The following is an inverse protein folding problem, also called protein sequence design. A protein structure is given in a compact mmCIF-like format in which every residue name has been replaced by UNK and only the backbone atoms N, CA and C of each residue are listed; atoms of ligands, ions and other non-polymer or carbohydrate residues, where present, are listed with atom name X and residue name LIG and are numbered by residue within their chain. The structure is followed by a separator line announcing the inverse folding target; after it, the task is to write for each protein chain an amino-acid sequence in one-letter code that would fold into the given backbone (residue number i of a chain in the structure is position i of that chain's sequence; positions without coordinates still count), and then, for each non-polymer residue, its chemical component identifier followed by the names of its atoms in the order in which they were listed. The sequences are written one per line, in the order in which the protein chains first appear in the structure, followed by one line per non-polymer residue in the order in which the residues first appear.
data_IF_686834602156
#
_entry.id   IF_686834602156
#
_cell.length_a   1.000
_cell.length_b   1.000
_cell.length_c   1.000
_cell.angle_alpha   90.00
_cell.angle_beta   90.00
_cell.angle_gamma   90.00
#
_symmetry.space_group_name_H-M   'P 1'
#
loop_
_entity.id
_entity.type
_entity.pdbx_description
1 polymer ?
#
# COMPACT_ATOMS: atom_id res chain seq x y z
N UNK A 1 -21.41 -22.14 48.33
CA UNK A 1 -20.69 -20.97 47.83
C UNK A 1 -20.25 -20.58 46.54
N UNK A 2 -20.50 -20.11 45.86
CA UNK A 2 -21.21 -19.84 44.45
C UNK A 2 -19.96 -18.43 44.65
N UNK A 3 -18.63 -19.11 43.81
CA UNK A 3 -17.60 -17.80 43.09
C UNK A 3 -18.11 -17.50 41.79
N UNK A 4 -18.67 -16.26 42.08
CA UNK A 4 -18.74 -15.53 40.44
C UNK A 4 -17.48 -15.53 40.39
N UNK A 5 -17.22 -15.51 38.85
CA UNK A 5 -15.81 -15.27 38.12
C UNK A 5 -15.90 -13.94 38.09
N UNK A 6 -14.80 -13.12 38.80
CA UNK A 6 -14.76 -11.29 38.61
C UNK A 6 -14.13 -11.64 36.68
N UNK A 7 -14.48 -10.46 35.97
CA UNK A 7 -14.02 -9.99 34.97
C UNK A 7 -12.61 -9.90 34.88
N UNK A 8 -11.87 -11.06 34.02
CA UNK A 8 -10.36 -10.80 34.20
C UNK A 8 -10.20 -9.21 33.31
N UNK A 9 -10.01 -8.61 33.82
CA UNK A 9 -9.51 -7.23 33.09
C UNK A 9 -8.14 -7.86 32.75
N UNK A 10 -8.09 -7.93 30.97
CA UNK A 10 -6.90 -8.42 30.57
C UNK A 10 -5.57 -7.21 31.02
N UNK A 11 -4.75 -8.21 31.61
CA UNK A 11 -3.42 -7.74 32.54
C UNK A 11 -2.53 -6.87 31.29
N UNK A 12 -2.58 -5.67 31.78
CA UNK A 12 -1.50 -4.49 30.80
C UNK A 12 -0.42 -5.29 30.44
N UNK A 13 -0.35 -6.72 31.46
CA UNK A 13 1.14 -7.14 31.09
C UNK A 13 0.87 -8.33 29.64
N UNK A 14 -0.01 -8.82 29.03
CA UNK A 14 -0.52 -8.61 27.77
C UNK A 14 -0.16 -8.27 26.98
N UNK A 15 -0.96 -6.75 26.88
CA UNK A 15 -0.72 -5.80 25.93
C UNK A 15 1.10 -5.14 25.94
N UNK A 16 1.83 -5.24 26.66
CA UNK A 16 3.23 -5.02 26.87
C UNK A 16 4.31 -6.54 26.53
N UNK A 17 3.53 -7.78 26.03
CA UNK A 17 4.35 -8.73 25.66
C UNK A 17 5.65 -8.66 24.80
N UNK A 18 6.39 -9.42 24.65
CA UNK A 18 7.76 -9.42 23.88
C UNK A 18 7.54 -9.15 22.88
N UNK A 19 6.51 -10.51 22.16
CA UNK A 19 6.16 -10.99 20.59
C UNK A 19 5.30 -9.79 19.92
N UNK A 20 4.32 -8.42 20.89
CA UNK A 20 3.63 -7.50 20.53
C UNK A 20 4.70 -6.34 20.30
N UNK A 21 5.88 -5.95 21.33
CA UNK A 21 6.63 -4.69 21.10
C UNK A 21 7.71 -5.58 19.85
N UNK A 22 8.39 -6.34 20.09
CA UNK A 22 8.96 -6.82 18.50
C UNK A 22 7.94 -6.71 17.28
N UNK A 23 6.89 -7.18 17.21
CA UNK A 23 6.34 -6.75 15.92
C UNK A 23 5.91 -5.33 15.62
N UNK A 24 5.54 -4.80 16.81
CA UNK A 24 4.89 -3.50 16.94
C UNK A 24 6.42 -2.59 16.06
N UNK A 25 7.83 -3.02 17.29
CA UNK A 25 8.98 -1.80 16.66
C UNK A 25 9.57 -2.58 15.36
N UNK A 26 9.35 -3.77 14.87
CA UNK A 26 9.86 -3.89 13.40
C UNK A 26 8.86 -3.30 12.70
N UNK A 27 7.29 -3.36 12.63
CA UNK A 27 6.50 -3.12 11.77
C UNK A 27 6.87 -1.02 11.60
N UNK A 28 7.21 -0.29 13.00
CA UNK A 28 7.72 1.07 13.07
C UNK A 28 8.91 1.42 12.69
N UNK A 29 9.71 0.46 12.59
CA UNK A 29 10.85 1.08 11.93
C UNK A 29 10.81 0.84 10.40
N UNK A 30 10.13 -0.38 10.12
CA UNK A 30 10.10 -0.70 8.56
C UNK A 30 9.53 0.53 7.96
N UNK A 31 8.16 0.77 8.40
CA UNK A 31 7.49 2.35 7.91
C UNK A 31 7.78 3.71 8.05
N UNK A 32 8.57 3.74 9.42
CA UNK A 32 10.17 4.92 9.38
C UNK A 32 11.35 4.85 8.06
N UNK A 33 11.44 4.30 8.06
CA UNK A 33 12.91 3.45 6.96
C UNK A 33 12.48 3.37 5.49
N UNK A 34 11.10 3.18 5.27
CA UNK A 34 10.69 3.43 3.71
C UNK A 34 10.10 4.96 3.36
N UNK A 35 9.45 5.65 5.10
CA UNK A 35 9.14 7.04 4.53
C UNK A 35 10.50 8.37 4.28
N UNK A 36 11.67 7.44 5.47
CA UNK A 36 12.92 8.02 5.19
C UNK A 36 13.75 7.88 3.93
N UNK A 37 13.47 6.38 3.23
CA UNK A 37 13.75 6.68 1.74
C UNK A 37 13.32 7.20 0.81
N UNK A 38 12.01 7.57 0.88
CA UNK A 38 11.24 8.17 -0.06
C UNK A 38 11.42 9.52 0.36
N UNK A 39 11.49 10.15 1.50
CA UNK A 39 12.25 11.83 1.58
C UNK A 39 13.19 12.27 0.84
N UNK A 40 14.54 11.42 1.52
CA UNK A 40 16.00 10.80 1.03
C UNK A 40 15.69 10.76 -0.52
N UNK A 41 15.35 10.29 -1.58
CA UNK A 41 15.34 9.87 -2.56
C UNK A 41 14.09 10.62 -3.35
N UNK A 42 14.03 12.21 -3.46
CA UNK A 42 12.66 12.60 -4.48
C UNK A 42 13.42 12.25 -5.60
N UNK A 43 13.33 11.21 -6.21
CA UNK A 43 14.11 10.85 -7.22
C UNK A 43 12.87 11.55 -8.44
N UNK A 44 13.39 12.30 -9.48
CA UNK A 44 12.98 12.24 -10.81
C UNK A 44 14.08 10.84 -10.60
N UNK A 45 13.39 9.97 -11.72
CA UNK A 45 13.96 9.09 -12.72
C UNK A 45 15.26 9.04 -13.74
N UNK A 46 15.14 10.63 -14.20
CA UNK A 46 16.17 11.37 -14.60
C UNK A 46 17.52 10.78 -14.05
N UNK A 47 17.51 10.82 -12.60
CA UNK A 47 19.27 10.30 -12.21
C UNK A 47 19.74 9.16 -12.85
N UNK A 48 18.86 7.94 -13.59
CA UNK A 48 19.39 7.10 -14.11
C UNK A 48 19.70 6.86 -15.55
N UNK A 49 20.23 8.78 -16.15
CA UNK A 49 21.04 8.60 -17.41
C UNK A 49 20.20 9.17 -17.99
N UNK A 50 18.65 10.00 -17.94
CA UNK A 50 18.93 10.92 -18.46
C UNK A 50 19.82 12.11 -19.16
N UNK A 51 20.48 13.08 -20.22
CA UNK A 51 21.25 14.19 -20.86
C UNK A 51 20.69 14.99 -19.31
N UNK A 52 19.78 14.99 -19.05
CA UNK A 52 19.63 16.81 -18.20
C UNK A 52 20.50 16.88 -16.55
N UNK A 53 21.16 15.35 -16.12
CA UNK A 53 21.59 15.30 -14.95
C UNK A 53 22.67 15.92 -14.74
N UNK A 54 23.42 16.33 -15.64
CA UNK A 54 24.82 16.97 -16.07
C UNK A 54 24.68 18.46 -16.40
N UNK A 55 24.82 19.84 -16.00
CA UNK A 55 24.98 20.94 -16.81
C UNK A 55 26.25 21.37 -17.28
N UNK A 56 25.65 20.73 -19.00
CA UNK A 56 26.69 21.40 -20.05
C UNK A 56 26.85 19.72 -21.03
N UNK A 57 25.44 18.41 -20.78
CA UNK A 57 25.28 17.65 -21.40
C UNK A 57 23.83 17.44 -22.64
N UNK A 58 23.55 18.69 -22.53
CA UNK A 58 21.82 19.07 -23.43
C UNK A 58 22.82 19.12 -24.95
N UNK A 59 23.45 19.18 -24.89
CA UNK A 59 23.95 19.92 -26.50
C UNK A 59 25.06 18.48 -27.45
N UNK A 60 25.11 17.62 -26.97
CA UNK A 60 25.24 16.51 -27.47
C UNK A 60 24.33 15.90 -28.69
N UNK A 61 24.78 15.68 -29.73
CA UNK A 61 24.39 14.79 -30.81
C UNK A 61 24.60 13.29 -30.79
N UNK A 62 23.49 13.05 -29.72
CA UNK A 62 23.73 11.04 -29.83
C UNK A 62 23.64 10.96 -28.50
N UNK A 63 23.57 11.31 -27.34
CA UNK A 63 23.50 11.28 -25.92
C UNK A 63 21.76 11.25 -25.51
N UNK A 64 20.63 10.84 -26.46
CA UNK A 64 19.19 10.28 -26.19
C UNK A 64 19.21 8.74 -26.29
N UNK A 65 20.14 8.34 -25.43
CA UNK A 65 19.97 6.76 -24.89
C UNK A 65 18.99 6.92 -24.68
N UNK A 66 17.40 7.07 -24.86
CA UNK A 66 16.21 7.07 -24.17
C UNK A 66 16.77 6.00 -23.45
N UNK A 67 16.19 5.81 -21.60
CA UNK A 67 15.84 4.87 -20.84
C UNK A 67 15.29 3.63 -21.54
N UNK A 68 15.71 2.56 -21.73
CA UNK A 68 15.04 1.81 -22.53
C UNK A 68 14.21 1.00 -21.08
N UNK A 69 12.92 1.41 -21.01
CA UNK A 69 11.67 1.02 -19.82
C UNK A 69 11.81 -0.86 -19.65
N UNK A 70 12.50 -1.36 -20.62
CA UNK A 70 12.64 -2.55 -20.52
C UNK A 70 13.60 -2.83 -19.86
N UNK A 71 14.32 -2.28 -19.70
CA UNK A 71 15.99 -2.51 -19.23
C UNK A 71 15.61 -3.83 -17.92
N UNK A 72 16.73 -4.10 -17.56
CA UNK A 72 16.22 -5.23 -16.69
C UNK A 72 16.66 -4.16 -15.59
N UNK A 73 17.49 -3.08 -15.13
CA UNK A 73 17.48 -1.93 -14.50
C UNK A 73 17.04 -1.47 -14.03
N UNK A 74 16.21 -0.45 -15.33
CA UNK A 74 15.09 0.32 -15.10
C UNK A 74 13.91 -0.76 -13.97
N UNK A 75 13.39 -1.56 -14.56
CA UNK A 75 12.72 -2.78 -14.34
C UNK A 75 12.39 -2.67 -13.09
N UNK A 76 14.08 -3.29 -11.93
CA UNK A 76 13.97 -3.80 -11.00
C UNK A 76 14.23 -2.47 -10.32
N UNK A 77 14.78 -1.06 -10.56
CA UNK A 77 14.65 -0.16 -9.84
C UNK A 77 12.68 0.43 -10.10
N UNK A 78 12.48 0.32 -10.52
CA UNK A 78 11.05 1.03 -10.64
C UNK A 78 9.81 -0.45 -9.66
N UNK A 79 10.16 -1.43 -9.97
CA UNK A 79 9.85 -2.74 -8.97
C UNK A 79 10.23 -2.22 -7.43
N UNK A 80 11.74 -1.68 -7.41
CA UNK A 80 12.30 -1.31 -5.91
C UNK A 80 10.89 -0.23 -5.09
N UNK A 81 11.51 0.24 -6.17
CA UNK A 81 10.30 1.77 -5.45
C UNK A 81 8.76 1.27 -5.03
N UNK A 82 8.34 0.55 -6.20
CA UNK A 82 6.60 0.42 -5.72
C UNK A 82 6.38 -0.62 -4.88
N UNK A 83 8.03 -1.18 -4.48
CA UNK A 83 7.59 -2.43 -3.37
C UNK A 83 8.07 -1.14 -2.12
N UNK A 84 8.70 -0.68 -2.37
CA UNK A 84 8.69 0.49 -0.67
C UNK A 84 7.52 1.25 -0.72
N UNK A 85 6.97 1.67 -1.52
CA UNK A 85 6.12 2.71 -1.65
C UNK A 85 5.18 1.73 -0.85
N UNK A 86 4.64 0.50 -1.40
CA UNK A 86 3.42 -0.26 -0.67
C UNK A 86 3.58 -0.83 0.57
N UNK A 87 5.21 -0.94 1.13
CA UNK A 87 5.36 -0.64 2.56
C UNK A 87 4.84 0.90 3.23
N UNK A 88 5.68 1.72 2.86
CA UNK A 88 5.11 3.07 3.49
C UNK A 88 3.76 2.87 3.64
N UNK A 89 2.86 2.75 2.69
CA UNK A 89 1.56 3.25 2.58
C UNK A 89 0.52 2.20 3.02
N UNK A 90 0.88 1.27 3.13
CA UNK A 90 -0.01 -0.04 3.09
C UNK A 90 0.26 -0.80 4.83
N UNK A 91 1.44 -0.55 5.07
CA UNK A 91 1.71 -1.54 6.23
C UNK A 91 1.40 -0.66 7.59
N UNK A 92 1.26 0.92 7.69
CA UNK A 92 0.39 1.01 9.07
C UNK A 92 -1.19 1.31 8.91
N UNK A 93 -1.77 0.78 7.20
CA UNK A 93 -3.09 0.30 7.99
C UNK A 93 -3.17 -0.89 8.22
N UNK A 94 -2.36 -1.78 8.13
CA UNK A 94 -2.21 -3.18 8.59
C UNK A 94 -2.19 -3.29 10.17
N UNK A 95 -1.30 -2.64 10.58
CA UNK A 95 -0.64 -2.87 11.80
C UNK A 95 -1.97 -2.79 12.85
N UNK A 96 -2.66 -2.69 12.70
CA UNK A 96 -4.01 -3.65 13.76
C UNK A 96 -4.15 -4.89 13.77
N UNK A 97 -4.35 -5.17 12.67
CA UNK A 97 -4.46 -6.38 12.69
C UNK A 97 -3.09 -7.39 12.59
N UNK A 98 -2.33 -7.03 12.76
CA UNK A 98 -0.91 -7.92 13.11
C UNK A 98 -0.40 -7.66 14.44
N UNK A 99 -1.01 -6.69 14.81
CA UNK A 99 -0.74 -6.36 16.32
C UNK A 99 -1.55 -7.23 17.10
N UNK A 100 -2.89 -7.62 16.56
CA UNK A 100 -4.23 -8.31 17.11
C UNK A 100 -3.54 -9.79 16.97
N UNK A 101 -3.02 -10.40 16.00
CA UNK A 101 -2.67 -11.89 15.69
C UNK A 101 -1.45 -11.83 16.94
N UNK A 102 -0.65 -11.02 17.18
CA UNK A 102 0.59 -11.30 18.17
C UNK A 102 -0.21 -11.30 19.11
N UNK A 103 -1.36 -10.34 19.77
CA UNK A 103 -1.87 -11.02 21.03
C UNK A 103 -2.68 -12.29 20.89
N UNK A 104 -3.13 -12.28 20.18
CA UNK A 104 -4.28 -14.07 20.31
C UNK A 104 -3.80 -15.13 20.39
N UNK A 105 -2.22 -15.16 20.00
CA UNK A 105 -2.10 -16.06 19.53
C UNK A 105 -1.28 -16.99 20.77
N UNK A 106 -1.29 -18.57 20.96
CA UNK A 106 -1.40 -18.94 22.21
C UNK A 106 -0.28 -19.61 22.17
N UNK A 107 0.86 -19.60 20.71
CA UNK A 107 2.28 -20.51 21.01
C UNK A 107 3.19 -19.81 22.09
N UNK A 108 4.29 -20.31 22.82
CA UNK A 108 5.56 -19.78 22.85
C UNK A 108 5.67 -17.89 22.50
N UNK A 109 6.28 -17.04 23.27
CA UNK A 109 6.98 -16.53 23.08
C UNK A 109 7.70 -16.37 21.47
N UNK A 110 8.90 -17.03 20.87
CA UNK A 110 9.32 -17.41 19.97
C UNK A 110 8.52 -17.71 18.68
N UNK A 111 7.74 -18.78 18.98
CA UNK A 111 6.41 -18.93 18.30
C UNK A 111 5.69 -17.99 17.69
N UNK A 112 5.02 -17.42 18.95
CA UNK A 112 4.23 -16.06 18.10
C UNK A 112 4.98 -14.95 17.55
N UNK A 113 6.45 -14.54 17.75
CA UNK A 113 7.47 -14.08 17.20
C UNK A 113 7.31 -14.20 15.71
N UNK A 114 7.79 -15.33 15.98
CA UNK A 114 7.91 -16.05 14.24
C UNK A 114 6.62 -15.95 13.60
N UNK A 115 5.47 -16.44 13.82
CA UNK A 115 4.08 -16.70 13.25
C UNK A 115 3.20 -14.76 12.97
N UNK A 116 3.59 -14.06 13.72
CA UNK A 116 3.73 -12.55 13.48
C UNK A 116 4.27 -11.95 12.39
N UNK A 117 6.21 -12.68 12.43
CA UNK A 117 6.69 -11.84 10.87
C UNK A 117 6.17 -12.86 10.22
N UNK A 118 6.01 -13.89 10.11
CA UNK A 118 5.23 -14.93 8.81
C UNK A 118 3.78 -14.58 8.33
N UNK A 119 3.07 -13.81 9.21
CA UNK A 119 1.84 -12.77 8.91
C UNK A 119 2.46 -11.97 8.25
N UNK A 120 3.30 -10.79 8.53
CA UNK A 120 3.95 -9.40 7.66
C UNK A 120 4.16 -10.15 6.35
N UNK A 121 5.39 -11.16 6.28
CA UNK A 121 5.59 -11.56 5.24
C UNK A 121 4.77 -11.70 3.62
N UNK A 122 3.69 -12.59 4.66
CA UNK A 122 2.97 -13.06 3.67
C UNK A 122 2.03 -11.99 3.38
N UNK A 123 1.10 -10.77 3.65
CA UNK A 123 1.01 -9.91 3.62
C UNK A 123 1.52 -8.79 2.90
N UNK A 124 3.09 -8.71 2.63
CA UNK A 124 3.84 -7.68 2.05
C UNK A 124 4.40 -8.55 0.73
N UNK A 125 4.17 -10.25 0.49
CA UNK A 125 4.36 -10.52 -0.89
C UNK A 125 2.59 -10.71 -1.71
N UNK A 126 1.68 -9.81 -1.19
CA UNK A 126 0.49 -9.78 -1.84
C UNK A 126 0.87 -8.51 -2.94
N UNK A 127 1.30 -7.44 -1.84
CA UNK A 127 2.03 -6.16 -1.87
C UNK A 127 3.08 -6.28 -3.30
N UNK A 128 3.96 -7.22 -2.94
CA UNK A 128 5.45 -7.25 -3.80
C UNK A 128 4.72 -7.66 -5.24
N UNK A 129 3.68 -8.47 -5.43
CA UNK A 129 3.02 -9.25 -6.83
C UNK A 129 2.28 -7.73 -7.48
N UNK A 130 1.44 -7.18 -6.59
CA UNK A 130 0.73 -5.77 -7.09
C UNK A 130 2.16 -4.90 -7.45
N UNK A 131 3.44 -4.53 -6.86
CA UNK A 131 4.61 -3.91 -6.92
C UNK A 131 5.12 -4.00 -8.92
N UNK A 132 5.04 -5.93 -8.88
CA UNK A 132 5.23 -6.37 -10.04
C UNK A 132 4.65 -6.05 -11.44
N UNK A 133 3.45 -5.82 -10.82
CA UNK A 133 2.04 -5.40 -12.29
C UNK A 133 2.36 -3.98 -12.39
N UNK A 134 2.68 -2.82 -11.50
CA UNK A 134 2.55 -1.78 -11.09
C UNK A 134 3.75 -1.08 -11.71
N UNK A 135 5.58 -1.93 -11.88
CA UNK A 135 6.79 -1.69 -12.35
C UNK A 135 6.61 -1.89 -13.93
N UNK A 136 5.49 -3.05 -14.17
CA UNK A 136 5.67 -3.59 -15.57
C UNK A 136 4.31 -2.02 -16.42
N UNK A 137 3.73 -1.97 -15.91
CA UNK A 137 2.37 -1.33 -16.14
C UNK A 137 3.16 0.09 -16.30
N UNK A 138 3.93 0.84 -15.44
CA UNK A 138 4.95 1.98 -15.87
C UNK A 138 5.81 1.87 -16.86
N UNK A 139 6.42 0.98 -16.86
CA UNK A 139 7.64 0.76 -18.54
C UNK A 139 6.31 0.72 -19.45
N UNK A 140 5.18 0.00 -19.33
CA UNK A 140 4.36 0.06 -20.28
C UNK A 140 3.35 1.28 -21.06
N UNK A 141 3.13 2.14 -19.87
CA UNK A 141 2.98 2.87 -20.13
C UNK A 141 4.31 4.72 -20.87
N UNK A 142 5.84 4.45 -20.46
CA UNK A 142 6.63 4.91 -21.15
C UNK A 142 6.96 4.65 -21.98
N UNK A 143 6.99 3.13 -22.52
CA UNK A 143 7.37 2.76 -23.89
C UNK A 143 5.93 3.30 -24.97
N UNK A 144 4.86 3.65 -24.54
CA UNK A 144 3.93 3.78 -25.02
C UNK A 144 3.70 5.64 -25.21
N UNK A 145 4.28 6.01 -24.91
CA UNK A 145 4.84 8.01 -24.47
C UNK A 145 3.50 8.36 -24.22
N UNK A 146 2.80 7.72 -23.16
CA UNK A 146 1.71 7.91 -22.53
C UNK A 146 2.14 8.85 -21.06
N UNK A 147 3.37 8.17 -20.46
CA UNK A 147 3.84 8.62 -19.10
C UNK A 147 5.09 9.02 -19.51
N UNK A 148 5.70 10.61 -19.14
CA UNK A 148 6.72 11.16 -19.21
C UNK A 148 7.72 10.49 -17.98
N UNK A 149 8.80 10.27 -18.69
CA UNK A 149 9.80 9.87 -17.57
C UNK A 149 9.89 10.93 -16.18
N UNK A 150 10.29 11.68 -16.33
CA UNK A 150 10.35 12.98 -15.52
C UNK A 150 9.52 13.94 -14.97
N UNK A 151 8.18 13.38 -14.62
CA UNK A 151 7.09 13.58 -14.45
C UNK A 151 6.48 12.12 -13.58
N UNK A 152 6.43 10.94 -14.07
CA UNK A 152 5.85 9.83 -13.85
C UNK A 152 4.23 9.95 -13.76
N UNK A 153 3.46 11.48 -14.36
CA UNK A 153 2.23 11.25 -14.57
C UNK A 153 1.99 11.21 -15.59
N UNK A 154 0.74 10.57 -15.81
CA UNK A 154 0.02 10.57 -17.47
C UNK A 154 -0.43 12.02 -17.71
N UNK A 155 0.31 12.58 -18.93
CA UNK A 155 -0.03 13.34 -19.72
C UNK A 155 -1.49 13.55 -20.15
N UNK A 156 -2.00 12.61 -20.85
CA UNK A 156 -3.50 12.86 -21.37
C UNK A 156 -4.61 13.39 -20.01
N UNK A 157 -5.14 14.23 -20.02
CA UNK A 157 -6.09 14.92 -19.09
C UNK A 157 -7.63 13.94 -19.61
N UNK A 158 -6.89 13.65 -20.46
CA UNK A 158 -8.39 12.12 -20.71
C UNK A 158 -8.34 10.68 -19.97
N UNK A 159 -6.83 10.35 -20.27
CA UNK A 159 -6.81 9.18 -19.50
C UNK A 159 -6.45 9.30 -18.45
N UNK A 160 -6.08 10.82 -17.38
CA UNK A 160 -5.77 10.59 -15.96
C UNK A 160 -7.36 10.67 -15.33
N UNK A 161 -8.73 11.90 -15.81
CA UNK A 161 -9.59 11.48 -16.06
C UNK A 161 -10.42 10.39 -15.84
N UNK A 162 -10.25 9.50 -16.49
CA UNK A 162 -10.65 7.61 -17.33
C UNK A 162 -10.37 6.83 -15.84
N UNK A 163 -9.08 7.27 -15.29
CA UNK A 163 -8.41 6.31 -14.63
C UNK A 163 -9.35 6.81 -13.06
N UNK A 164 -9.49 8.18 -12.91
CA UNK A 164 -10.11 8.50 -11.54
C UNK A 164 -11.64 8.34 -11.99
N UNK A 165 -11.87 8.48 -12.69
CA UNK A 165 -13.59 8.18 -13.01
C UNK A 165 -13.66 6.22 -12.70
N UNK A 166 -12.80 5.55 -13.14
CA UNK A 166 -12.98 3.91 -12.90
C UNK A 166 -12.37 3.76 -11.35
N UNK A 167 -11.53 4.50 -10.77
CA UNK A 167 -11.29 4.53 -9.64
C UNK A 167 -12.87 4.77 -8.89
N UNK A 168 -13.17 6.12 -9.08
CA UNK A 168 -14.43 5.94 -8.48
C UNK A 168 -15.98 5.23 -8.55
N UNK A 169 -15.94 4.42 -9.66
CA UNK A 169 -16.71 2.96 -10.06
C UNK A 169 -16.39 1.99 -9.11
N UNK A 170 -14.93 1.78 -9.01
CA UNK A 170 -14.53 0.72 -8.08
C UNK A 170 -14.76 0.76 -6.57
N UNK A 171 -14.82 2.37 -6.06
CA UNK A 171 -15.85 2.57 -4.59
C UNK A 171 -16.56 2.16 -4.62
N UNK A 172 -17.81 2.32 -5.41
CA UNK A 172 -19.01 2.09 -5.60
C UNK A 172 -19.36 0.30 -5.55
N UNK A 173 -18.52 -0.37 -5.52
CA UNK A 173 -18.80 -1.44 -6.19
C UNK A 173 -18.76 -2.32 -4.39
N UNK A 174 -20.15 -3.47 -4.68
CA UNK A 174 -20.01 -4.45 -3.34
C UNK A 174 -18.91 -5.24 -3.10
N UNK A 175 -17.93 -5.40 -4.18
CA UNK A 175 -16.98 -6.52 -4.09
C UNK A 175 -15.97 -5.55 -3.26
N UNK A 176 -15.59 -4.38 -3.41
CA UNK A 176 -14.94 -3.23 -2.65
C UNK A 176 -15.32 -3.37 -0.94
N UNK A 177 -16.75 -3.25 -1.36
CA UNK A 177 -17.61 -2.82 0.35
C UNK A 177 -16.77 -4.13 1.26
N UNK A 178 -17.52 -5.27 0.43
CA UNK A 178 -16.98 -6.98 0.78
C UNK A 178 -15.36 -7.00 1.06
N UNK A 179 -14.59 -6.41 0.75
CA UNK A 179 -13.16 -6.73 1.04
C UNK A 179 -12.88 -5.46 1.70
N UNK A 180 -13.53 -4.40 1.80
CA UNK A 180 -13.20 -3.25 2.97
C UNK A 180 -13.38 -3.94 4.46
N UNK A 181 -14.96 -3.94 4.41
CA UNK A 181 -15.59 -4.68 5.86
C UNK A 181 -14.30 -5.88 6.26
N UNK A 182 -13.81 -6.35 5.50
CA UNK A 182 -12.81 -7.73 6.29
C UNK A 182 -11.43 -6.86 7.17
N UNK A 183 -11.01 -5.71 6.50
CA UNK A 183 -10.17 -4.51 7.16
C UNK A 183 -11.07 -3.77 8.17
N UNK A 184 -11.45 -3.31 8.03
CA UNK A 184 -12.55 -2.33 9.20
C UNK A 184 -12.87 -3.49 10.49
N UNK A 185 -12.73 -4.58 10.50
CA UNK A 185 -13.11 -5.47 11.31
C UNK A 185 -11.93 -6.39 12.00
N UNK A 186 -10.56 -5.96 12.51
CA UNK A 186 -9.99 -7.19 12.53
C UNK A 186 -10.25 -8.07 13.94
N UNK A 187 -10.62 -7.84 14.60
CA UNK A 187 -11.33 -8.59 15.77
C UNK A 187 -12.21 -9.71 15.06
N UNK A 188 -13.51 -9.57 13.95
CA UNK A 188 -14.10 -10.37 13.56
C UNK A 188 -13.59 -11.25 12.08
N UNK A 189 -12.24 -10.61 11.50
CA UNK A 189 -11.61 -11.34 10.77
C UNK A 189 -10.85 -12.26 11.53
N UNK A 190 -9.82 -12.02 12.77
CA UNK A 190 -9.04 -12.78 13.21
C UNK A 190 -10.15 -14.11 13.35
N UNK A 191 -11.35 -13.73 14.62
CA UNK A 191 -11.98 -14.69 14.90
C UNK A 191 -12.45 -16.21 13.82
N UNK A 192 -13.21 -15.57 12.90
CA UNK A 192 -13.43 -16.69 11.78
C UNK A 192 -12.40 -17.32 10.31
N UNK A 193 -11.08 -16.53 10.63
CA UNK A 193 -9.97 -17.22 10.13
C UNK A 193 -9.35 -17.75 10.35
N UNK A 194 -8.68 -17.38 11.92
CA UNK A 194 -7.47 -17.68 12.39
C UNK A 194 -7.20 -19.47 12.75
N UNK A 195 -6.41 -19.59 12.28
CA UNK A 195 -5.75 -20.78 13.08
C UNK A 195 -4.62 -21.00 13.43
N UNK A 196 -4.39 -22.04 14.51
CA UNK A 196 -2.85 -21.92 15.06
C UNK A 196 -1.82 -22.16 14.67
N UNK A 197 -0.75 -21.82 14.66
CA UNK A 197 1.05 -22.06 14.04
C UNK A 197 1.10 -21.60 13.10
N UNK A 198 2.03 -21.82 12.54
CA UNK A 198 2.55 -20.90 11.38
C UNK A 198 2.13 -20.83 9.85
N UNK A 199 1.46 -22.08 10.12
CA UNK A 199 0.33 -22.53 8.69
C UNK A 199 -0.90 -21.60 8.37
N UNK A 200 -1.26 -21.46 9.99
CA UNK A 200 -2.28 -20.23 10.31
C UNK A 200 -2.21 -18.56 10.28
N UNK A 201 -0.80 -18.55 10.43
CA UNK A 201 -0.28 -17.32 10.15
C UNK A 201 -0.04 -16.82 8.54
N UNK A 202 0.68 -17.76 8.03
CA UNK A 202 0.94 -17.90 6.67
C UNK A 202 -0.86 -17.32 6.07
N UNK A 203 -2.16 -18.47 6.27
CA UNK A 203 -3.26 -17.94 5.45
C UNK A 203 -4.09 -16.79 6.25
N UNK A 204 -3.31 -16.49 7.06
CA UNK A 204 -3.92 -15.42 7.51
C UNK A 204 -3.36 -14.25 6.85
N UNK A 205 -2.18 -14.04 7.35
CA UNK A 205 -1.48 -12.60 5.98
C UNK A 205 -1.67 -12.65 4.20
N UNK A 206 -1.80 -13.97 3.87
CA UNK A 206 -2.51 -14.07 2.18
C UNK A 206 -3.72 -13.22 2.79
N UNK A 207 -4.57 -14.18 3.15
CA UNK A 207 -6.09 -13.27 2.90
C UNK A 207 -6.05 -12.33 3.44
N UNK A 208 -5.40 -11.76 4.81
CA UNK A 208 -5.33 -10.04 4.87
C UNK A 208 -5.08 -9.26 3.25
N UNK A 209 -3.90 -9.48 3.01
CA UNK A 209 -3.55 -9.05 1.59
C UNK A 209 -4.36 -8.93 0.30
N UNK A 210 -4.85 -10.03 0.08
CA UNK A 210 -5.88 -10.02 -0.72
C UNK A 210 -7.04 -8.94 -0.37
N UNK A 211 -7.59 -9.23 1.14
CA UNK A 211 -8.82 -8.29 0.65
C UNK A 211 -8.33 -7.04 1.10
N UNK A 212 -7.34 -6.21 1.61
CA UNK A 212 -6.33 -5.25 1.57
C UNK A 212 -6.01 -4.54 -0.02
N UNK A 213 -5.62 -5.39 -0.80
CA UNK A 213 -5.58 -5.24 -2.19
C UNK A 213 -6.42 -5.18 -2.78
N UNK A 214 -7.84 -5.70 -2.61
CA UNK A 214 -9.03 -5.73 -3.28
C UNK A 214 -10.19 -4.46 -2.95
N UNK A 215 -9.37 -3.84 -1.79
CA UNK A 215 -10.40 -2.44 -1.53
C UNK A 215 -9.63 -1.51 -1.56
N UNK A 216 -7.89 -1.54 -1.93
CA UNK A 216 -7.56 -0.65 -2.35
C UNK A 216 -6.63 -0.15 -3.80
N UNK A 217 -6.59 -1.43 -4.39
CA UNK A 217 -6.03 -1.40 -5.70
C UNK A 217 -5.84 -0.24 -6.65
N UNK A 218 -7.33 0.38 -6.39
CA UNK A 218 -7.87 1.41 -7.30
C UNK A 218 -7.36 2.58 -7.40
N UNK A 219 -7.25 3.12 -5.74
CA UNK A 219 -6.88 4.05 -5.49
C UNK A 219 -4.80 4.12 -5.49
N UNK A 220 -4.40 2.98 -5.24
CA UNK A 220 -2.97 2.55 -6.00
C UNK A 220 -2.61 3.30 -7.44
N UNK A 221 -3.50 2.74 -7.94
CA UNK A 221 -2.96 3.53 -9.72
C UNK A 221 -3.50 4.95 -9.81
N UNK A 222 -3.93 5.69 -9.55
CA UNK A 222 -4.33 7.00 -9.43
C UNK A 222 -2.73 7.73 -9.06
N UNK A 223 -1.28 7.33 -8.80
CA UNK A 223 -0.45 7.20 -8.35
C UNK A 223 0.36 7.99 -9.78
N UNK A 224 -0.20 7.00 -10.76
CA UNK A 224 -0.19 7.69 -12.22
C UNK A 224 -0.77 8.95 -12.14
N UNK A 225 -1.90 9.48 -12.11
CA UNK A 225 -2.22 10.40 -11.90
C UNK A 225 -1.63 11.72 -11.31
N UNK A 226 -1.11 11.66 -10.12
CA UNK A 226 -0.65 12.86 -9.67
C UNK A 226 1.03 12.52 -9.94
N UNK A 227 1.32 11.67 -10.22
CA UNK A 227 2.50 11.43 -10.34
C UNK A 227 3.25 10.54 -9.24
N UNK A 228 4.11 9.19 -9.69
CA UNK A 228 4.06 8.04 -9.21
C UNK A 228 5.46 9.06 -7.81
N UNK A 229 5.94 9.73 -8.37
CA UNK A 229 7.39 10.26 -6.96
C UNK A 229 6.68 11.12 -5.86
N UNK A 230 4.97 12.14 -6.68
CA UNK A 230 5.00 13.12 -5.82
C UNK A 230 4.73 13.03 -4.04
N UNK A 231 5.38 13.15 -3.38
CA UNK A 231 5.19 12.86 -2.46
C UNK A 231 4.49 13.38 -1.55
N UNK A 232 3.14 14.47 -1.71
CA UNK A 232 2.76 14.89 -1.21
C UNK A 232 1.33 13.74 -1.90
N UNK A 233 1.42 13.69 -2.85
CA UNK A 233 0.22 12.88 -3.89
C UNK A 233 0.10 11.15 -3.08
N UNK A 234 1.44 11.10 -2.91
CA UNK A 234 1.63 9.61 -2.35
C UNK A 234 1.22 9.34 -1.26
N UNK A 235 1.25 10.35 0.21
CA UNK A 235 1.04 10.86 1.87
C UNK A 235 -0.66 10.99 1.10
N UNK A 236 -1.15 11.55 0.27
CA UNK A 236 -2.72 11.63 0.42
C UNK A 236 -3.55 10.41 0.07
N UNK A 237 -2.82 9.72 -0.84
CA UNK A 237 -3.25 8.42 -1.00
C UNK A 237 -3.08 7.18 0.26
N UNK A 238 -1.80 7.35 0.36
CA UNK A 238 -1.35 6.59 1.99
C UNK A 238 -2.79 7.16 2.81
N UNK A 239 -3.74 8.08 2.90
CA UNK A 239 -4.18 8.61 4.00
C UNK A 239 -5.69 7.72 4.08
N UNK A 240 -5.96 7.89 2.51
CA UNK A 240 -7.25 7.53 1.93
C UNK A 240 -8.00 6.36 2.55
N UNK A 241 -7.16 5.57 2.09
CA UNK A 241 -7.13 3.62 2.92
C UNK A 241 -7.26 3.64 4.26
N UNK A 242 -6.72 4.38 4.53
CA UNK A 242 -6.50 3.98 6.26
C UNK A 242 -7.70 5.12 6.81
N UNK A 243 -7.88 6.36 6.55
CA UNK A 243 -9.21 6.85 7.04
C UNK A 243 -10.99 5.96 7.01
N UNK A 244 -10.50 5.31 5.92
CA UNK A 244 -11.93 3.98 4.67
C UNK A 244 -11.86 2.85 5.77
N UNK A 245 -10.57 2.31 6.44
CA UNK A 245 -10.34 1.70 7.26
C UNK A 245 -10.54 1.52 8.56
N UNK A 246 -10.75 2.97 9.14
CA UNK A 246 -10.67 3.12 10.73
C UNK A 246 -12.53 3.79 10.86
N UNK A 247 -12.73 4.21 9.65
CA UNK A 247 -13.85 5.07 9.80
C UNK A 247 -15.34 4.06 9.76
N UNK A 248 -16.26 4.37 10.70
CA UNK A 248 -17.23 3.53 11.02
C UNK A 248 -17.64 2.78 9.42
N UNK A 249 -18.75 1.83 8.92
CA UNK A 249 -18.74 1.65 8.18
C UNK A 249 -20.65 2.53 8.21
N UNK A 250 -21.35 3.10 9.25
CA UNK A 250 -21.96 3.78 9.27
C UNK A 250 -21.83 4.98 8.11
N UNK A 251 -20.65 5.81 8.12
CA UNK A 251 -20.19 7.02 7.44
C UNK A 251 -20.11 6.78 5.99
N UNK A 252 -20.02 5.80 5.47
CA UNK A 252 -19.99 5.40 4.02
C UNK A 252 -18.96 6.07 3.49
N UNK A 253 -17.65 5.96 4.21
CA UNK A 253 -16.57 7.51 3.36
C UNK A 253 -16.05 6.19 2.39
N UNK A 254 -16.60 5.60 1.43
CA UNK A 254 -16.55 4.82 0.26
C UNK A 254 -17.18 5.89 -0.42
N UNK A 255 -18.07 6.11 0.20
CA UNK A 255 -19.53 6.62 -1.21
C UNK A 255 -18.55 8.07 -1.47
N UNK A 256 -18.67 8.71 0.12
CA UNK A 256 -18.26 10.39 -0.18
C UNK A 256 -16.40 10.29 -1.39
N UNK A 257 -15.84 9.80 -0.94
CA UNK A 257 -14.51 9.57 -1.94
C UNK A 257 -15.07 8.98 -3.16
N UNK A 258 -16.27 8.00 -3.25
CA UNK A 258 -16.22 8.01 -4.98
C UNK A 258 -16.75 9.09 -5.30
N UNK A 259 -17.66 10.51 -4.42
CA UNK A 259 -18.22 11.54 -4.93
C UNK A 259 -16.94 12.64 -5.26
N UNK A 260 -16.08 12.23 -4.57
CA UNK A 260 -14.78 13.35 -4.53
C UNK A 260 -14.15 13.09 -5.82
N UNK A 261 -13.60 11.75 -6.02
CA UNK A 261 -13.31 11.16 -7.09
C UNK A 261 -14.22 11.46 -8.42
N UNK A 262 -15.13 11.39 -8.30
CA UNK A 262 -16.22 11.72 -9.62
C UNK A 262 -16.14 13.34 -10.52
N UNK A 263 -15.91 14.35 -9.11
CA UNK A 263 -15.94 15.73 -8.97
C UNK A 263 -14.61 16.08 -9.58
N UNK A 264 -13.13 15.32 -9.44
CA UNK A 264 -11.86 15.10 -9.45
C UNK A 264 -12.15 14.99 -10.98
N UNK A 265 -12.86 13.56 -11.45
CA UNK A 265 -12.76 12.99 -12.93
C UNK A 265 -13.02 14.53 -13.67
N UNK A 266 -14.24 14.87 -13.42
CA UNK A 266 -15.20 16.07 -14.56
C UNK A 266 -14.08 17.53 -14.19
N UNK A 267 -13.54 17.72 -12.98
CA UNK A 267 -12.36 18.77 -13.26
C UNK A 267 -11.49 18.90 -13.85
N UNK A 268 -10.58 17.38 -14.10
CA UNK A 268 -9.69 16.85 -15.21
C UNK A 268 -9.97 17.01 -16.52
N UNK A 269 -11.32 17.09 -17.05
CA UNK A 269 -11.92 17.00 -18.29
C UNK A 269 -12.32 17.91 -18.85
N UNK A 270 -12.51 19.47 -17.84
CA UNK A 270 -12.85 20.65 -18.03
C UNK A 270 -11.75 21.79 -18.12
N UNK A 271 -10.58 21.48 -17.69
CA UNK A 271 -9.21 22.18 -17.82
C UNK A 271 -8.05 21.53 -18.39
#
# INVERSE_FOLDING_TARGET
MSSTPQPETLPLARLLSRPVLISGAALGLAIVLAWAWLFANPMPMDGLGGPDSMPGMADMPGMEAALDPWSADYLLAAFAMWALMMVAMMLPSAAPMILLHARIDRGTEAQRTRDSFLFILCYLAVWTIFSTFAALTQAALIGGGLLPSHTLALDSSVLAAGLVFAAALWQLTSAKTACLQQCQSPLQFVMRYWRPGAAGAVRLGLRHGLFCLGCCWSLMLLLFVGGVMNLAWIAALALLPFIEKVTPPLWRADRWLAGLLMLGAAALLAF
#
